data_IF_272744396224
#
_entry.id   IF_272744396224
#
_cell.length_a   1.000
_cell.length_b   1.000
_cell.length_c   1.000
_cell.angle_alpha   90.00
_cell.angle_beta   90.00
_cell.angle_gamma   90.00
#
_symmetry.space_group_name_H-M   'P 1'
#
loop_
_entity.id
_entity.type
_entity.pdbx_description
1 polymer ?
#
# COMPACT_ATOMS: atom_id res chain seq x y z
N UNK A 1 10.51 -21.34 39.81
CA UNK A 1 10.99 -23.13 38.81
C UNK A 1 12.32 -23.51 39.41
N UNK A 2 13.88 -23.17 39.49
CA UNK A 2 14.77 -23.71 39.64
C UNK A 2 14.97 -24.52 40.99
N UNK A 3 13.93 -24.00 42.32
CA UNK A 3 14.28 -24.70 43.37
C UNK A 3 13.40 -25.81 43.05
N UNK A 4 12.53 -26.76 42.08
CA UNK A 4 11.58 -27.51 42.05
C UNK A 4 12.68 -28.43 41.20
N UNK A 5 13.24 -27.95 40.40
CA UNK A 5 14.14 -29.10 38.87
C UNK A 5 15.22 -29.38 39.75
N UNK A 6 15.29 -29.35 41.45
CA UNK A 6 16.47 -29.53 41.95
C UNK A 6 16.31 -31.35 42.67
N UNK A 7 14.82 -31.32 43.46
CA UNK A 7 14.14 -32.31 43.62
C UNK A 7 13.96 -33.50 43.12
N UNK A 8 13.83 -33.38 41.65
CA UNK A 8 13.43 -34.14 40.89
C UNK A 8 14.63 -35.12 40.10
N UNK A 9 15.80 -34.58 40.20
CA UNK A 9 17.47 -35.36 39.88
C UNK A 9 17.49 -36.50 40.82
N UNK A 10 16.96 -36.70 42.14
CA UNK A 10 17.45 -37.54 43.09
C UNK A 10 16.39 -39.37 42.65
N UNK A 11 15.33 -38.98 41.66
CA UNK A 11 14.43 -40.02 41.21
C UNK A 11 15.04 -40.55 39.82
N UNK A 12 16.68 -40.80 40.05
CA UNK A 12 17.24 -41.91 39.53
C UNK A 12 16.16 -43.25 38.82
N UNK A 13 15.93 -42.83 37.42
CA UNK A 13 16.07 -43.78 36.29
C UNK A 13 16.45 -45.44 36.89
N UNK A 14 15.80 -45.97 37.59
CA UNK A 14 16.33 -47.10 38.86
C UNK A 14 14.58 -47.25 38.75
N UNK A 15 13.97 -48.66 38.14
CA UNK A 15 12.53 -48.96 37.99
C UNK A 15 10.82 -48.61 37.36
N UNK A 16 11.90 -48.21 36.03
CA UNK A 16 11.03 -47.94 35.25
C UNK A 16 10.03 -48.78 34.08
N UNK A 17 10.22 -50.12 34.55
CA UNK A 17 9.62 -51.28 34.01
C UNK A 17 8.26 -51.92 35.02
N UNK A 18 7.88 -51.20 36.11
CA UNK A 18 6.83 -51.78 37.36
C UNK A 18 6.37 -50.43 38.41
N UNK A 19 7.27 -49.75 38.27
CA UNK A 19 6.51 -48.79 39.14
C UNK A 19 5.41 -48.04 38.65
N UNK A 20 4.09 -48.36 39.27
CA UNK A 20 2.76 -47.64 39.48
C UNK A 20 2.89 -46.03 40.46
N UNK A 21 2.40 -44.88 39.80
CA UNK A 21 2.30 -43.24 40.02
C UNK A 21 0.79 -43.07 40.16
N UNK A 22 0.82 -42.49 41.20
CA UNK A 22 -0.30 -41.80 41.48
C UNK A 22 -0.45 -40.08 40.93
N UNK A 23 -0.90 -39.64 39.88
CA UNK A 23 -0.58 -38.48 39.45
C UNK A 23 -0.61 -37.41 39.97
N UNK A 24 -2.00 -37.34 41.20
CA UNK A 24 -2.43 -36.36 41.61
C UNK A 24 -1.60 -36.01 43.23
N UNK A 25 -1.28 -37.24 43.46
CA UNK A 25 -0.44 -37.26 44.93
C UNK A 25 1.25 -36.94 44.81
N UNK A 26 1.80 -37.83 43.50
CA UNK A 26 2.98 -37.83 43.73
C UNK A 26 3.81 -36.59 42.43
N UNK A 27 2.78 -35.69 41.70
CA UNK A 27 3.14 -34.93 40.80
C UNK A 27 1.71 -34.31 40.47
N UNK A 28 1.80 -33.36 41.42
CA UNK A 28 0.54 -32.53 40.70
C UNK A 28 0.54 -31.56 39.96
N UNK A 29 1.55 -30.92 39.88
CA UNK A 29 2.50 -30.25 38.42
C UNK A 29 2.01 -31.03 37.16
N UNK A 30 2.40 -32.37 37.13
CA UNK A 30 2.07 -33.26 36.31
C UNK A 30 0.60 -33.63 35.73
N UNK A 31 -0.51 -33.73 36.72
CA UNK A 31 -1.43 -34.09 36.78
C UNK A 31 -2.48 -32.92 36.15
N UNK A 32 -2.30 -31.62 36.27
CA UNK A 32 -3.09 -30.87 36.08
C UNK A 32 -2.73 -30.35 34.34
N UNK A 33 -2.13 -30.86 34.03
CA UNK A 33 -1.62 -31.35 32.25
C UNK A 33 -2.47 -32.31 31.74
N UNK A 34 -3.02 -33.32 32.43
CA UNK A 34 -3.85 -34.13 32.23
C UNK A 34 -4.82 -34.28 31.83
N UNK A 35 -5.56 -34.26 30.83
CA UNK A 35 -6.86 -33.94 29.75
C UNK A 35 -8.05 -34.24 30.52
N UNK A 36 -8.68 -33.42 30.70
CA UNK A 36 -9.95 -33.50 31.85
C UNK A 36 -10.83 -34.62 31.64
N UNK A 37 -10.96 -35.32 30.68
CA UNK A 37 -12.12 -36.50 30.55
C UNK A 37 -10.91 -37.82 31.09
N UNK A 38 -9.51 -37.74 31.58
CA UNK A 38 -8.77 -38.86 31.96
C UNK A 38 -8.77 -38.48 33.46
N UNK A 39 -8.86 -37.11 34.25
CA UNK A 39 -8.60 -36.40 35.41
C UNK A 39 -9.05 -37.11 36.37
N UNK A 40 -10.88 -37.77 36.59
CA UNK A 40 -11.59 -38.38 37.05
C UNK A 40 -11.37 -39.61 37.03
N UNK A 41 -10.90 -40.29 35.82
CA UNK A 41 -10.67 -41.99 36.38
C UNK A 41 -9.19 -41.98 36.70
N UNK A 42 -8.41 -41.19 36.54
CA UNK A 42 -6.80 -41.40 36.78
C UNK A 42 -6.27 -40.69 37.49
N UNK A 43 -6.43 -39.52 37.93
CA UNK A 43 -6.22 -38.73 39.08
C UNK A 43 -5.93 -39.28 40.13
N UNK A 44 -6.54 -40.11 40.80
CA UNK A 44 -6.28 -40.36 42.17
C UNK A 44 -5.67 -42.27 42.14
N UNK A 45 -6.18 -42.62 41.03
CA UNK A 45 -5.28 -44.58 41.46
C UNK A 45 -3.94 -44.46 40.62
N UNK A 46 -3.52 -45.84 41.47
CA UNK A 46 -1.69 -45.81 40.91
C UNK A 46 -1.87 -46.81 39.58
N UNK A 47 -1.14 -46.34 38.66
CA UNK A 47 -1.14 -45.87 37.54
C UNK A 47 0.10 -46.30 36.85
N UNK A 48 0.68 -47.84 36.11
CA UNK A 48 1.13 -48.06 36.31
C UNK A 48 2.39 -46.85 34.74
N UNK A 49 3.74 -46.52 35.56
CA UNK A 49 4.13 -45.54 34.58
C UNK A 49 4.55 -45.34 33.54
N UNK A 50 4.45 -46.71 32.62
CA UNK A 50 4.36 -47.47 30.79
C UNK A 50 2.98 -46.74 30.43
N UNK A 51 1.98 -46.08 31.44
CA UNK A 51 0.35 -46.08 30.65
C UNK A 51 0.56 -44.98 29.46
N UNK A 52 0.02 -44.95 28.50
CA UNK A 52 -0.33 -44.11 27.71
C UNK A 52 -1.50 -43.13 27.78
N UNK A 53 -1.39 -42.22 28.14
CA UNK A 53 -2.81 -40.86 28.95
C UNK A 53 -2.50 -40.24 27.32
N UNK A 54 -3.75 -39.19 27.44
CA UNK A 54 -3.93 -38.14 26.71
C UNK A 54 -3.88 -36.48 27.70
N UNK A 55 -2.98 -36.41 27.38
CA UNK A 55 -2.56 -35.06 27.91
C UNK A 55 -2.96 -33.39 27.52
N UNK A 56 -3.06 -32.24 27.81
CA UNK A 56 -3.38 -30.84 27.76
C UNK A 56 -2.75 -29.59 27.80
N UNK A 57 -2.57 -29.43 27.12
CA UNK A 57 -1.43 -27.82 27.26
C UNK A 57 -2.58 -26.80 27.52
N UNK A 58 -1.63 -26.29 28.82
CA UNK A 58 -2.08 -25.11 29.57
C UNK A 58 -1.93 -23.89 28.33
N UNK A 59 -1.38 -23.44 27.94
CA UNK A 59 -0.92 -22.74 26.56
C UNK A 59 -2.04 -22.20 25.52
N UNK A 60 -2.89 -23.74 25.14
CA UNK A 60 -3.92 -23.83 23.73
C UNK A 60 -4.86 -24.74 24.43
N UNK A 61 -6.27 -24.71 24.61
CA UNK A 61 -7.41 -25.64 24.44
C UNK A 61 -7.18 -26.50 23.33
N UNK A 62 -6.49 -26.74 22.40
CA UNK A 62 -6.60 -27.86 21.44
C UNK A 62 -5.41 -28.43 21.60
N UNK A 63 -4.57 -27.99 22.36
CA UNK A 63 -3.30 -28.87 22.14
C UNK A 63 -3.17 -29.99 23.19
N UNK A 64 -3.36 -30.96 22.13
CA UNK A 64 -3.70 -32.51 23.25
C UNK A 64 -2.74 -33.20 22.48
N UNK A 65 -1.95 -34.49 23.64
CA UNK A 65 -1.29 -35.50 23.01
C UNK A 65 -1.12 -36.41 23.87
N UNK A 66 -0.79 -37.65 23.32
CA UNK A 66 -0.49 -38.88 23.69
C UNK A 66 0.36 -39.29 24.19
N UNK A 67 0.88 -39.51 25.60
CA UNK A 67 2.32 -39.89 25.80
C UNK A 67 1.97 -40.68 26.88
N UNK A 68 3.05 -41.07 27.31
CA UNK A 68 3.73 -42.22 28.51
C UNK A 68 3.27 -41.30 29.94
N UNK A 69 3.17 -41.63 31.43
CA UNK A 69 3.18 -41.11 32.51
C UNK A 69 4.84 -40.62 32.63
N UNK A 70 5.58 -42.03 32.26
CA UNK A 70 7.13 -42.12 32.59
C UNK A 70 8.15 -40.67 32.13
N UNK A 71 7.49 -40.59 30.71
CA UNK A 71 7.79 -39.65 29.83
C UNK A 71 7.83 -38.22 29.73
N UNK A 72 6.35 -37.75 30.49
CA UNK A 72 6.18 -36.52 30.73
C UNK A 72 6.87 -36.34 32.13
N UNK A 73 6.68 -37.34 32.94
CA UNK A 73 7.32 -37.09 34.13
C UNK A 73 9.16 -36.98 34.21
N UNK A 74 9.29 -37.38 33.30
CA UNK A 74 11.50 -37.06 33.00
C UNK A 74 11.80 -35.90 32.11
N UNK A 75 10.16 -35.37 32.53
CA UNK A 75 10.81 -33.43 31.82
C UNK A 75 10.51 -33.61 30.07
N UNK A 76 10.31 -34.87 29.75
CA UNK A 76 9.76 -34.48 28.08
C UNK A 76 8.41 -33.49 28.00
N UNK A 77 8.47 -32.05 28.40
CA UNK A 77 7.26 -31.46 28.01
C UNK A 77 8.00 -30.94 26.45
N UNK A 78 6.63 -31.75 25.66
CA UNK A 78 6.43 -31.27 24.33
C UNK A 78 7.55 -31.12 23.21
N UNK A 79 8.40 -31.52 22.65
CA UNK A 79 9.27 -31.36 21.71
C UNK A 79 9.05 -32.25 20.69
N UNK A 80 8.11 -31.79 19.96
CA UNK A 80 7.55 -32.62 18.52
C UNK A 80 6.22 -32.06 18.07
N UNK A 81 5.65 -31.27 17.79
CA UNK A 81 4.69 -31.15 17.18
C UNK A 81 3.51 -29.36 16.51
N UNK A 82 4.80 -28.73 17.64
CA UNK A 82 4.61 -26.96 16.74
C UNK A 82 5.13 -27.27 15.25
N UNK A 83 5.44 -27.64 14.41
CA UNK A 83 5.65 -27.50 13.46
C UNK A 83 4.49 -26.90 12.02
N UNK A 84 3.48 -26.89 12.41
CA UNK A 84 2.60 -26.79 11.47
C UNK A 84 0.86 -25.80 11.54
N UNK A 85 0.85 -25.40 13.04
CA UNK A 85 -1.16 -24.59 13.54
C UNK A 85 -0.31 -24.03 14.58
N UNK A 86 -0.65 -22.75 13.94
CA UNK A 86 -0.91 -21.69 14.94
C UNK A 86 -2.07 -21.36 16.10
N UNK A 87 -2.08 -21.46 17.56
CA UNK A 87 -3.01 -21.36 18.33
C UNK A 87 -4.05 -20.41 17.87
N UNK A 88 -5.20 -20.66 17.92
CA UNK A 88 -6.39 -19.99 17.64
C UNK A 88 -6.16 -18.25 17.81
N UNK A 89 -5.64 -18.46 19.02
CA UNK A 89 -5.30 -16.82 19.78
C UNK A 89 -4.49 -15.98 19.21
N UNK A 90 -3.19 -16.12 18.07
CA UNK A 90 -2.55 -15.99 17.35
C UNK A 90 -2.73 -15.47 16.06
N UNK A 91 -3.69 -16.46 15.84
CA UNK A 91 -3.74 -16.77 13.82
C UNK A 91 -4.75 -15.15 13.46
N UNK A 92 -3.84 -14.96 12.66
CA UNK A 92 -4.84 -13.45 11.90
C UNK A 92 -6.10 -13.91 11.12
N UNK A 93 -6.07 -15.12 10.33
CA UNK A 93 -7.52 -15.52 9.77
C UNK A 93 -8.56 -15.19 10.65
N UNK A 94 -8.23 -15.94 11.93
CA UNK A 94 -9.89 -16.52 12.78
C UNK A 94 -9.36 -14.55 13.51
N UNK A 95 -8.53 -13.87 13.96
CA UNK A 95 -8.81 -12.64 14.70
C UNK A 95 -9.19 -11.27 13.58
N UNK A 96 -8.39 -11.38 12.72
CA UNK A 96 -8.96 -10.30 11.17
C UNK A 96 -9.31 -10.41 10.14
N UNK A 97 -10.72 -11.35 9.82
CA UNK A 97 -11.02 -12.31 9.23
C UNK A 97 -10.84 -10.68 7.64
N UNK A 98 -11.30 -9.51 7.96
CA UNK A 98 -10.95 -8.82 6.87
C UNK A 98 -9.79 -8.37 6.41
N UNK A 99 -8.75 -8.21 7.41
CA UNK A 99 -7.55 -8.01 6.90
C UNK A 99 -7.02 -9.22 6.01
N UNK A 100 -7.08 -10.67 6.81
CA UNK A 100 -7.25 -11.83 6.19
C UNK A 100 -7.54 -11.73 4.80
N UNK A 101 -8.40 -10.96 4.47
CA UNK A 101 -9.20 -11.31 3.26
C UNK A 101 -8.11 -10.53 2.19
N UNK A 102 -7.70 -9.32 2.70
CA UNK A 102 -6.31 -8.90 1.57
C UNK A 102 -5.25 -9.36 1.48
N UNK A 103 -5.21 -11.06 1.93
CA UNK A 103 -3.53 -11.36 1.57
C UNK A 103 -3.57 -11.99 0.56
N UNK A 104 -2.63 -12.13 -0.27
CA UNK A 104 -1.69 -12.19 -1.42
C UNK A 104 -0.84 -13.91 -1.23
N UNK A 105 -1.70 -14.80 -1.53
CA UNK A 105 -1.32 -15.88 -1.76
C UNK A 105 -0.42 -16.56 -3.00
N UNK A 106 -0.91 -15.64 -4.28
CA UNK A 106 -0.09 -15.68 -4.94
C UNK A 106 1.23 -15.06 -5.22
N UNK A 107 1.20 -14.05 -4.47
CA UNK A 107 2.61 -13.54 -4.06
C UNK A 107 3.37 -13.87 -2.49
N UNK A 108 2.93 -14.56 -1.89
CA UNK A 108 3.35 -14.92 -0.82
C UNK A 108 3.10 -16.66 -0.20
N UNK A 109 3.84 -17.37 -1.57
CA UNK A 109 4.04 -18.79 -2.08
C UNK A 109 4.56 -19.34 -0.57
N UNK A 110 5.64 -18.73 -0.31
CA UNK A 110 6.63 -19.33 0.75
C UNK A 110 6.14 -18.66 2.31
N UNK A 111 4.93 -18.27 2.68
CA UNK A 111 4.52 -17.72 3.89
C UNK A 111 3.30 -18.01 3.71
N UNK A 112 2.46 -19.04 3.87
CA UNK A 112 0.89 -19.16 3.67
C UNK A 112 0.20 -18.71 4.95
N UNK A 113 -0.70 -18.15 4.50
CA UNK A 113 -1.29 -17.07 5.74
C UNK A 113 -1.99 -17.67 7.09
N UNK A 114 -2.08 -18.63 7.11
CA UNK A 114 -2.10 -20.66 8.26
C UNK A 114 -1.06 -20.45 9.09
N UNK A 115 0.52 -19.77 8.89
CA UNK A 115 1.46 -20.02 9.45
C UNK A 115 1.93 -18.49 9.77
N UNK A 116 0.99 -17.56 9.89
CA UNK A 116 1.21 -15.97 9.92
C UNK A 116 0.25 -15.57 11.41
N UNK A 117 1.35 -15.49 12.17
CA UNK A 117 0.41 -14.57 13.09
C UNK A 117 -0.29 -13.19 13.00
N UNK A 118 -0.87 -12.75 13.65
CA UNK A 118 -1.06 -11.46 13.57
C UNK A 118 -0.64 -10.33 14.17
N UNK A 119 0.95 -10.32 15.17
CA UNK A 119 1.69 -9.70 15.59
C UNK A 119 2.96 -10.11 14.87
N UNK A 120 3.08 -10.40 13.70
CA UNK A 120 4.07 -10.80 12.72
C UNK A 120 4.68 -9.84 12.10
N UNK A 121 5.76 -8.98 12.17
CA UNK A 121 6.89 -7.98 11.57
C UNK A 121 7.26 -8.84 10.40
N UNK A 122 7.17 -9.69 9.82
CA UNK A 122 7.84 -10.34 8.15
C UNK A 122 6.59 -9.48 7.21
N UNK A 123 7.00 -9.04 6.31
CA UNK A 123 6.83 -8.38 5.26
C UNK A 123 6.02 -9.51 4.43
N UNK A 124 5.08 -9.34 4.59
CA UNK A 124 3.79 -9.98 3.27
C UNK A 124 2.98 -8.94 2.14
N UNK A 125 3.00 -9.77 0.90
CA UNK A 125 2.19 -9.03 0.25
C UNK A 125 0.09 -8.83 0.65
N UNK A 126 -0.24 -8.10 -0.15
CA UNK A 126 -1.42 -7.49 0.49
C UNK A 126 -2.04 -6.96 -0.59
N UNK A 127 -3.40 -7.34 -1.18
CA UNK A 127 -4.38 -6.92 -2.63
C UNK A 127 -5.60 -6.08 -1.47
N UNK A 128 -5.58 -5.15 -2.25
CA UNK A 128 -6.45 -4.06 -2.24
C UNK A 128 -7.77 -4.37 -2.80
N UNK A 129 -8.83 -4.81 -1.60
CA UNK A 129 -10.71 -5.28 -1.82
C UNK A 129 -11.14 -4.22 -2.86
N UNK A 130 -10.43 -2.44 -2.76
CA UNK A 130 -11.36 -2.01 -3.53
C UNK A 130 -11.15 -2.02 -4.92
N UNK A 131 -10.27 -2.17 -5.25
CA UNK A 131 -8.99 -1.67 -6.67
C UNK A 131 -8.22 -2.95 -6.74
N UNK A 132 -8.38 -3.68 -8.01
CA UNK A 132 -7.50 -4.92 -8.17
C UNK A 132 -6.11 -4.40 -8.90
N UNK A 133 -5.63 -3.34 -9.24
CA UNK A 133 -4.43 -3.26 -9.40
C UNK A 133 -3.63 -2.66 -7.77
N UNK A 134 -3.94 -2.45 -6.70
CA UNK A 134 -3.05 -2.27 -5.84
C UNK A 134 -2.35 -3.28 -4.84
N UNK A 135 -1.24 -3.47 -5.16
CA UNK A 135 -0.47 -4.76 -4.67
C UNK A 135 0.70 -4.15 -3.62
N UNK A 136 0.12 -4.24 -2.35
CA UNK A 136 1.29 -3.26 -1.15
C UNK A 136 2.31 -4.28 -0.64
N UNK A 137 3.49 -4.27 -0.17
CA UNK A 137 4.05 -5.12 1.41
C UNK A 137 3.64 -4.39 2.76
N UNK A 138 3.39 -4.66 3.55
CA UNK A 138 3.55 -4.39 4.94
C UNK A 138 3.39 -5.63 5.95
N UNK A 139 3.78 -5.54 6.72
CA UNK A 139 3.72 -6.20 8.07
C UNK A 139 2.40 -6.62 8.22
N UNK A 140 1.74 -7.55 8.74
CA UNK A 140 0.65 -7.79 9.52
C UNK A 140 0.48 -6.86 10.81
N UNK A 141 1.39 -6.87 11.79
CA UNK A 141 1.32 -5.96 13.36
C UNK A 141 0.76 -4.59 12.69
N UNK A 142 1.62 -4.28 11.46
CA UNK A 142 1.29 -2.93 11.15
C UNK A 142 -0.01 -2.52 10.30
N UNK A 143 -0.62 -3.71 10.05
CA UNK A 143 -2.24 -3.86 9.64
C UNK A 143 -3.12 -3.99 10.98
N UNK A 144 -3.11 -4.59 11.82
CA UNK A 144 -3.39 -4.87 12.75
C UNK A 144 -3.62 -3.81 13.97
N UNK A 145 -2.21 -3.37 14.11
CA UNK A 145 -2.16 -2.33 15.32
C UNK A 145 -2.61 -0.69 15.38
N UNK A 146 -2.46 -0.53 13.84
CA UNK A 146 -2.38 0.94 13.27
C UNK A 146 -3.39 1.21 12.30
N UNK A 147 -4.02 -0.66 11.64
CA UNK A 147 -5.01 0.01 10.76
C UNK A 147 -4.04 0.11 9.55
N UNK A 148 -3.21 0.11 9.07
CA UNK A 148 -2.77 0.89 7.95
C UNK A 148 -3.23 -0.14 6.75
N UNK A 149 -4.38 1.12 6.50
CA UNK A 149 -5.17 0.82 4.75
C UNK A 149 -4.11 0.96 3.68
N UNK A 150 -4.32 0.54 2.50
CA UNK A 150 -3.96 0.54 1.25
C UNK A 150 -3.44 1.57 0.97
N UNK A 151 -1.77 1.60 0.70
CA UNK A 151 -1.38 3.15 0.48
C UNK A 151 -1.26 3.94 -0.82
N UNK A 152 -1.83 3.05 -1.92
CA UNK A 152 -2.44 3.28 -3.17
C UNK A 152 -3.78 4.34 -2.95
N UNK A 153 -4.94 4.05 -1.90
CA UNK A 153 -6.14 4.30 -1.68
C UNK A 153 -5.93 5.43 -0.61
N UNK A 154 -5.08 5.44 0.23
CA UNK A 154 -4.29 7.07 0.59
C UNK A 154 -3.67 7.65 0.01
N UNK A 155 -3.06 7.72 -0.99
CA UNK A 155 -2.40 8.57 -1.75
C UNK A 155 -1.06 8.44 -1.74
N UNK A 156 -0.41 7.65 -0.66
CA UNK A 156 1.09 7.43 -0.76
C UNK A 156 1.83 6.54 -2.03
N UNK A 157 1.19 5.59 -2.65
CA UNK A 157 1.70 5.11 -3.73
C UNK A 157 0.98 5.17 -4.66
N UNK A 158 1.38 5.49 -5.92
CA UNK A 158 0.68 6.05 -7.25
C UNK A 158 0.26 4.23 -7.86
N UNK A 159 -0.70 4.46 -8.32
CA UNK A 159 -1.39 2.99 -9.46
C UNK A 159 -1.39 3.34 -10.60
N UNK A 160 -1.69 2.64 -11.42
CA UNK A 160 -2.02 2.90 -12.94
C UNK A 160 -2.81 3.56 -13.17
N UNK A 161 -3.90 3.84 -12.85
CA UNK A 161 -5.09 4.87 -13.05
C UNK A 161 -4.67 6.33 -12.16
N UNK A 162 -3.70 6.39 -10.98
CA UNK A 162 -3.11 7.22 -10.23
C UNK A 162 -2.32 7.85 -9.96
N UNK A 163 -1.54 7.25 -11.12
CA UNK A 163 -0.29 8.10 -11.09
C UNK A 163 -0.60 9.40 -11.28
N UNK A 164 0.73 10.19 -11.49
CA UNK A 164 0.77 11.48 -12.17
C UNK A 164 0.81 11.26 -13.33
N UNK A 165 1.52 10.70 -13.83
CA UNK A 165 1.32 10.67 -15.74
C UNK A 165 -0.01 10.33 -15.48
N UNK A 166 -0.71 9.62 -15.43
CA UNK A 166 -2.16 9.06 -15.67
C UNK A 166 -3.21 10.29 -15.74
N UNK A 167 -2.86 11.06 -14.84
CA UNK A 167 -3.73 11.91 -14.16
C UNK A 167 -3.48 13.44 -15.34
N UNK A 168 -1.91 13.96 -15.12
CA UNK A 168 -1.74 14.71 -15.84
C UNK A 168 -0.85 14.18 -17.41
N UNK A 169 -1.37 14.00 -18.02
CA UNK A 169 -0.43 13.31 -19.51
C UNK A 169 0.04 14.55 -19.71
N UNK A 170 -0.09 15.35 -20.09
CA UNK A 170 0.12 17.07 -20.62
C UNK A 170 1.01 17.34 -20.10
N UNK A 171 1.64 17.27 -18.42
CA UNK A 171 2.23 18.11 -17.62
C UNK A 171 3.75 16.78 -17.86
N UNK A 172 3.48 15.56 -17.62
CA UNK A 172 4.43 14.36 -17.96
C UNK A 172 5.02 14.48 -19.38
N UNK A 173 4.98 15.09 -20.02
CA UNK A 173 5.23 15.27 -21.40
C UNK A 173 6.32 15.99 -21.37
N UNK A 174 6.32 17.12 -20.31
CA UNK A 174 7.31 18.45 -20.07
C UNK A 174 8.65 17.50 -18.84
N UNK A 175 8.27 16.24 -18.28
CA UNK A 175 9.31 15.30 -17.94
C UNK A 175 10.62 14.94 -18.48
N UNK A 176 11.69 15.77 -18.15
CA UNK A 176 13.48 15.86 -18.79
C UNK A 176 13.74 14.64 -17.84
N UNK A 177 13.17 13.08 -19.42
CA UNK A 177 13.39 11.71 -19.01
C UNK A 177 15.48 11.65 -19.08
N UNK A 178 16.09 12.64 -19.56
CA UNK A 178 17.38 12.16 -18.95
C UNK A 178 18.24 12.75 -18.20
N UNK A 179 17.63 13.77 -17.32
CA UNK A 179 18.10 14.37 -16.44
C UNK A 179 17.24 13.49 -14.89
N UNK A 180 16.24 13.09 -15.25
CA UNK A 180 15.21 12.17 -14.24
C UNK A 180 15.69 10.55 -14.02
N UNK A 181 16.08 10.16 -13.28
CA UNK A 181 16.24 8.47 -12.88
C UNK A 181 15.00 8.09 -13.22
N UNK A 182 13.86 8.56 -12.07
CA UNK A 182 12.64 8.41 -12.19
C UNK A 182 11.61 8.31 -13.30
N UNK A 183 10.96 7.97 -13.68
CA UNK A 183 9.58 7.74 -14.56
C UNK A 183 8.33 8.49 -13.89
N UNK A 184 7.92 9.70 -14.43
CA UNK A 184 6.73 9.71 -14.26
C UNK A 184 5.36 8.54 -13.33
N UNK A 185 4.88 7.97 -13.99
CA UNK A 185 4.19 7.01 -13.52
C UNK A 185 4.33 6.81 -11.92
N UNK A 186 5.83 6.53 -11.92
CA UNK A 186 6.05 6.39 -10.59
C UNK A 186 5.38 7.30 -8.80
N UNK A 187 5.49 8.41 -9.62
CA UNK A 187 4.88 9.62 -8.16
C UNK A 187 3.38 9.73 -8.63
N UNK A 188 2.65 9.44 -7.14
CA UNK A 188 1.76 10.70 -7.41
C UNK A 188 1.51 12.27 -7.59
N UNK A 189 0.28 12.43 -7.84
CA UNK A 189 0.24 13.55 -8.63
C UNK A 189 0.32 14.57 -7.32
N UNK A 190 0.35 14.40 -6.07
CA UNK A 190 1.36 15.20 -4.79
C UNK A 190 2.03 15.33 -4.31
N UNK A 191 2.44 13.95 -4.98
CA UNK A 191 4.20 14.12 -4.62
C UNK A 191 5.42 15.22 -4.26
N UNK A 192 5.91 15.20 -3.53
CA UNK A 192 7.03 16.41 -3.54
C UNK A 192 8.36 16.34 -3.81
N UNK A 193 8.37 14.77 -4.44
CA UNK A 193 9.54 15.00 -5.27
C UNK A 193 9.86 15.96 -6.13
N UNK A 194 10.94 16.36 -6.26
CA UNK A 194 11.84 17.27 -7.21
C UNK A 194 12.34 16.58 -8.27
N UNK A 195 11.31 17.08 -9.52
CA UNK A 195 11.89 16.29 -10.67
C UNK A 195 12.08 17.95 -11.27
N UNK A 196 13.57 17.21 -12.53
CA UNK A 196 13.88 18.52 -13.80
C UNK A 196 12.34 18.17 -14.74
N UNK A 197 12.41 19.53 -15.17
CA UNK A 197 11.03 19.36 -16.10
C UNK A 197 12.04 20.27 -17.14
N UNK A 198 11.40 19.78 -18.69
CA UNK A 198 11.85 20.31 -20.32
C UNK A 198 10.37 21.27 -20.64
N UNK A 199 10.03 22.38 -20.88
CA UNK A 199 9.10 22.84 -21.30
C UNK A 199 9.78 23.08 -23.24
N UNK A 200 8.47 22.94 -23.71
CA UNK A 200 8.69 23.06 -25.25
C UNK A 200 9.57 23.87 -25.92
N UNK A 201 10.11 24.90 -25.11
CA UNK A 201 11.34 26.00 -25.58
C UNK A 201 12.74 25.23 -25.04
N UNK A 202 12.44 24.27 -24.70
CA UNK A 202 13.78 23.46 -24.45
C UNK A 202 14.55 24.08 -22.93
N UNK A 203 13.88 24.50 -22.13
CA UNK A 203 14.46 25.37 -21.09
C UNK A 203 14.16 24.24 -19.77
N UNK A 204 15.36 23.43 -19.38
CA UNK A 204 15.35 22.65 -17.96
C UNK A 204 15.47 23.58 -16.46
N UNK A 205 14.59 23.30 -15.58
CA UNK A 205 14.28 23.61 -14.57
C UNK A 205 13.91 22.38 -13.74
N UNK A 206 13.86 22.26 -12.12
CA UNK A 206 13.59 21.94 -11.10
C UNK A 206 12.43 22.41 -10.83
N UNK A 207 11.52 21.70 -10.10
CA UNK A 207 10.22 21.89 -9.99
C UNK A 207 9.76 20.57 -9.04
N UNK A 208 9.14 20.70 -7.63
CA UNK A 208 8.46 19.49 -6.93
C UNK A 208 6.83 18.98 -7.78
N UNK A 209 6.21 17.65 -8.23
CA UNK A 209 5.58 17.58 -8.79
C UNK A 209 4.00 17.83 -8.48
N UNK A 210 4.04 18.33 -6.90
CA UNK A 210 3.06 18.86 -6.20
C UNK A 210 3.00 20.32 -6.99
N UNK A 211 4.04 21.28 -6.92
CA UNK A 211 3.92 22.63 -7.24
C UNK A 211 3.58 22.88 -8.96
N UNK A 212 3.80 21.77 -10.24
CA UNK A 212 3.78 21.55 -11.06
C UNK A 212 1.87 20.96 -11.31
N UNK A 213 1.18 20.17 -10.50
CA UNK A 213 -0.04 19.77 -10.37
C UNK A 213 -0.86 20.88 -9.36
N UNK A 214 -0.99 21.01 -8.77
CA UNK A 214 -1.11 21.68 -7.55
C UNK A 214 -1.07 23.56 -7.82
N UNK A 215 -0.10 23.83 -7.82
CA UNK A 215 0.09 25.61 -8.18
C UNK A 215 0.35 25.74 -9.24
N UNK A 216 0.63 25.23 -9.97
CA UNK A 216 0.24 25.49 -11.96
C UNK A 216 1.60 26.25 -12.12
N UNK A 217 2.38 25.71 -11.28
CA UNK A 217 3.96 27.08 -11.56
C UNK A 217 4.75 26.20 -13.07
N UNK A 218 4.80 27.33 -13.32
CA UNK A 218 5.10 27.48 -15.40
C UNK A 218 6.91 27.30 -14.99
N UNK A 219 7.26 27.19 -16.21
CA UNK A 219 8.53 27.47 -16.70
C UNK A 219 8.92 28.94 -16.02
N UNK A 220 10.03 28.92 -15.33
CA UNK A 220 10.58 30.68 -14.47
C UNK A 220 10.75 30.97 -15.59
N UNK A 221 11.99 30.91 -16.38
CA UNK A 221 12.44 31.43 -17.98
C UNK A 221 11.71 31.87 -18.82
N UNK A 222 10.67 30.99 -18.81
CA UNK A 222 9.47 31.55 -19.89
C UNK A 222 8.52 32.51 -19.13
N UNK A 223 8.43 32.46 -17.81
CA UNK A 223 7.69 33.51 -17.14
C UNK A 223 8.48 35.07 -17.28
N UNK A 224 9.55 34.99 -16.95
CA UNK A 224 10.52 35.85 -16.71
C UNK A 224 10.90 36.42 -18.10
N UNK A 225 11.25 35.71 -19.24
CA UNK A 225 10.67 36.33 -20.17
C UNK A 225 9.75 36.86 -20.88
N UNK A 226 9.08 37.73 -20.19
CA UNK A 226 8.27 38.21 -20.68
C UNK A 226 8.16 39.41 -21.60
N UNK A 227 8.55 38.62 -23.10
CA UNK A 227 7.55 39.49 -24.18
C UNK A 227 8.24 38.71 -25.47
N UNK A 228 7.74 36.98 -25.36
CA UNK A 228 7.18 36.19 -26.44
C UNK A 228 5.88 36.52 -26.82
N UNK A 229 6.24 37.74 -28.08
CA UNK A 229 4.72 37.95 -28.94
C UNK A 229 3.72 36.87 -29.02
N UNK A 230 2.57 36.95 -29.32
CA UNK A 230 1.91 35.82 -29.70
C UNK A 230 2.22 35.98 -31.10
N UNK A 231 2.63 36.57 -32.16
CA UNK A 231 3.60 36.22 -33.49
C UNK A 231 4.75 35.69 -33.34
N UNK A 232 5.51 35.61 -32.45
CA UNK A 232 6.77 34.84 -32.43
C UNK A 232 7.07 33.65 -32.05
N UNK A 233 5.63 32.96 -31.68
CA UNK A 233 4.90 31.45 -30.82
C UNK A 233 4.06 31.10 -31.66
N UNK A 234 3.84 31.47 -32.31
CA UNK A 234 2.05 31.21 -32.47
C UNK A 234 1.19 32.43 -33.81
N UNK A 235 2.58 31.92 -35.05
CA UNK A 235 2.12 32.50 -36.18
C UNK A 235 0.97 32.16 -36.36
N UNK A 236 -0.13 30.65 -36.49
CA UNK A 236 -1.14 30.28 -37.03
C UNK A 236 -2.16 30.77 -36.02
N UNK A 237 -2.27 31.62 -34.99
CA UNK A 237 -3.06 32.45 -34.53
C UNK A 237 -3.37 33.63 -34.90
N UNK A 238 -2.28 34.04 -35.57
CA UNK A 238 -2.33 35.45 -35.93
C UNK A 238 -3.76 35.52 -37.22
N UNK A 239 -3.87 34.65 -38.05
CA UNK A 239 -5.17 34.32 -38.38
C UNK A 239 -6.84 34.92 -37.92
N UNK A 240 -6.85 34.27 -36.97
CA UNK A 240 -7.25 34.28 -35.95
C UNK A 240 -7.33 35.50 -34.96
N UNK A 241 -6.49 36.41 -35.17
CA UNK A 241 -6.76 37.63 -34.25
C UNK A 241 -7.76 39.21 -35.38
N UNK A 242 -8.78 39.79 -34.56
CA UNK A 242 -9.85 40.15 -35.11
C UNK A 242 -9.20 42.10 -35.06
N UNK A 243 -8.23 42.12 -36.17
CA UNK A 243 -7.45 43.49 -36.12
C UNK A 243 -8.51 44.73 -36.45
N UNK A 244 -9.82 44.28 -36.96
CA UNK A 244 -10.41 45.77 -36.81
C UNK A 244 -11.33 46.27 -35.37
N UNK A 245 -11.17 45.16 -34.42
CA UNK A 245 -11.74 45.38 -33.13
C UNK A 245 -10.76 45.38 -31.78
N UNK A 246 -9.25 44.66 -32.30
CA UNK A 246 -7.97 45.49 -31.36
C UNK A 246 -7.76 46.53 -31.81
N UNK A 247 -7.29 47.83 -30.69
CA UNK A 247 -6.44 48.68 -30.93
C UNK A 247 -4.95 48.32 -30.74
N UNK A 248 -4.70 47.37 -29.97
CA UNK A 248 -3.36 46.92 -29.85
C UNK A 248 -3.05 45.59 -30.98
N UNK A 249 -1.98 45.64 -31.59
CA UNK A 249 -1.63 44.77 -32.76
C UNK A 249 -1.63 43.11 -31.99
N UNK A 250 -1.17 42.27 -32.44
CA UNK A 250 -0.88 40.85 -31.83
C UNK A 250 0.61 40.92 -31.19
N UNK A 251 1.23 41.25 -32.36
CA UNK A 251 3.11 41.28 -32.03
C UNK A 251 3.47 41.93 -31.04
N UNK A 252 2.69 43.32 -30.32
CA UNK A 252 3.33 43.70 -29.18
C UNK A 252 2.65 42.90 -27.77
N UNK A 253 1.47 42.05 -28.04
CA UNK A 253 1.01 41.26 -26.81
C UNK A 253 1.72 39.83 -26.88
N UNK A 254 2.12 39.65 -25.16
CA UNK A 254 2.79 39.22 -24.99
C UNK A 254 1.81 37.47 -24.59
N UNK A 255 2.26 36.23 -25.58
CA UNK A 255 1.19 35.05 -25.27
C UNK A 255 1.04 34.30 -24.06
N UNK A 256 1.31 34.86 -22.78
CA UNK A 256 1.15 34.22 -21.78
C UNK A 256 -0.16 35.47 -20.89
N UNK A 257 -0.20 36.53 -21.77
CA UNK A 257 -1.30 37.54 -21.30
C UNK A 257 -2.88 37.36 -20.87
N UNK A 258 -3.25 37.43 -19.66
CA UNK A 258 -4.70 37.38 -19.46
C UNK A 258 -5.66 37.69 -19.55
N UNK A 259 -4.93 39.00 -19.96
CA UNK A 259 -5.63 40.47 -21.06
C UNK A 259 -6.69 39.48 -22.50
N UNK A 260 -7.95 40.01 -22.61
CA UNK A 260 -8.67 39.92 -23.58
C UNK A 260 -8.81 40.36 -24.41
N UNK A 261 -8.80 40.29 -25.71
CA UNK A 261 -8.84 40.56 -27.25
C UNK A 261 -9.68 39.91 -27.77
N UNK A 262 -10.29 40.53 -28.67
CA UNK A 262 -10.96 40.01 -29.91
C UNK A 262 -10.38 39.28 -31.02
N UNK A 263 -10.81 37.97 -31.27
CA UNK A 263 -10.80 36.63 -32.01
C UNK A 263 -12.04 36.47 -32.83
N UNK A 264 -11.05 36.14 -34.52
CA UNK A 264 -12.24 35.54 -35.33
C UNK A 264 -11.87 33.94 -35.29
N UNK A 265 -13.33 33.71 -35.00
CA UNK A 265 -13.44 32.43 -35.11
C UNK A 265 -12.69 31.44 -36.81
N UNK A 266 -12.13 30.34 -36.73
CA UNK A 266 -11.61 29.77 -37.87
C UNK A 266 -12.71 29.45 -38.77
N UNK A 267 -14.08 29.00 -37.71
CA UNK A 267 -15.04 28.22 -38.70
C UNK A 267 -16.37 29.15 -38.87
N UNK A 268 -16.89 30.06 -38.37
CA UNK A 268 -18.00 31.10 -38.26
C UNK A 268 -16.83 32.14 -38.65
N UNK A 269 -16.48 32.68 -38.56
CA UNK A 269 -15.50 34.15 -38.98
C UNK A 269 -16.27 35.53 -37.59
N UNK A 270 -17.21 34.85 -37.11
CA UNK A 270 -17.51 35.89 -36.45
C UNK A 270 -16.26 36.09 -35.03
N UNK A 271 -16.32 37.62 -34.50
CA UNK A 271 -15.64 37.98 -33.41
C UNK A 271 -15.79 37.45 -32.36
N UNK A 272 -14.80 37.15 -31.62
CA UNK A 272 -15.27 36.66 -30.09
C UNK A 272 -14.40 37.35 -28.81
N UNK A 273 -14.36 37.26 -27.81
CA UNK A 273 -13.39 37.99 -26.81
C UNK A 273 -13.23 37.18 -26.04
N UNK A 274 -11.64 36.83 -25.86
CA UNK A 274 -11.12 35.95 -24.82
C UNK A 274 -9.84 36.18 -24.36
N UNK A 275 -9.39 35.83 -23.22
CA UNK A 275 -7.79 36.20 -23.55
C UNK A 275 -7.12 35.10 -24.10
N UNK A 276 -5.64 35.59 -24.18
CA UNK A 276 -4.57 35.03 -24.72
C UNK A 276 -3.94 33.69 -24.37
N UNK A 277 -3.71 33.68 -23.04
CA UNK A 277 -3.54 32.27 -22.19
C UNK A 277 -4.47 31.50 -22.67
N UNK A 278 -6.20 31.47 -22.41
CA UNK A 278 -6.83 30.39 -22.97
C UNK A 278 -6.99 30.21 -24.63
N UNK A 279 -7.12 31.03 -25.14
CA UNK A 279 -6.72 30.82 -26.70
C UNK A 279 -5.59 30.11 -27.05
N UNK A 280 -4.34 30.02 -26.74
CA UNK A 280 -2.96 29.41 -26.97
C UNK A 280 -3.13 28.23 -26.01
N UNK A 281 -3.57 27.78 -25.16
CA UNK A 281 -4.20 26.65 -24.27
C UNK A 281 -4.78 25.93 -24.98
N UNK A 282 -6.13 26.36 -25.46
CA UNK A 282 -7.25 25.68 -26.50
C UNK A 282 -6.41 25.24 -27.64
N UNK A 283 -5.98 26.26 -28.35
CA UNK A 283 -5.21 25.51 -29.42
C UNK A 283 -4.24 24.64 -29.06
N UNK A 284 -3.40 24.60 -28.45
CA UNK A 284 -2.18 23.70 -28.31
C UNK A 284 -2.83 22.49 -27.58
N UNK A 285 -3.96 22.16 -27.16
CA UNK A 285 -4.28 20.77 -26.71
C UNK A 285 -5.45 20.37 -27.59
N UNK A 286 -5.87 21.04 -28.93
CA UNK A 286 -6.42 20.37 -29.96
C UNK A 286 -7.90 20.68 -29.70
N UNK A 287 -8.13 21.68 -28.67
CA UNK A 287 -9.81 21.51 -28.19
C UNK A 287 -10.64 22.45 -29.65
N UNK A 288 -12.00 21.97 -29.18
CA UNK A 288 -12.90 22.72 -29.99
C UNK A 288 -13.18 24.14 -30.15
N UNK A 289 -13.24 24.98 -30.87
CA UNK A 289 -13.66 26.93 -30.93
C UNK A 289 -14.41 27.03 -29.78
N UNK A 290 -13.54 28.01 -29.16
CA UNK A 290 -14.55 28.79 -28.24
C UNK A 290 -15.53 29.50 -28.30
N UNK A 291 -15.58 30.26 -29.96
CA UNK A 291 -16.59 30.89 -30.19
C UNK A 291 -18.44 30.20 -29.89
N UNK A 292 -18.78 31.10 -28.94
CA UNK A 292 -20.29 30.81 -29.03
C UNK A 292 -20.94 30.41 -30.01
N UNK A 293 -20.82 31.16 -31.11
CA UNK A 293 -21.57 30.49 -32.44
C UNK A 293 -21.55 29.23 -32.59
N UNK A 294 -20.27 28.90 -32.63
CA UNK A 294 -19.75 27.58 -33.11
C UNK A 294 -20.07 26.25 -31.93
N UNK A 295 -20.12 27.01 -30.38
CA UNK A 295 -20.68 25.83 -29.76
C UNK A 295 -22.09 25.77 -29.72
N UNK A 296 -22.50 26.41 -30.06
CA UNK A 296 -24.38 26.11 -30.31
C UNK A 296 -24.83 25.41 -31.13
N UNK A 297 -23.79 24.80 -32.64
CA UNK A 297 -23.95 23.86 -32.81
C UNK A 297 -23.49 22.60 -33.08
N UNK A 298 -22.74 22.49 -31.67
CA UNK A 298 -22.43 21.29 -31.76
C UNK A 298 -23.72 20.24 -30.62
N UNK A 299 -24.60 19.56 -31.48
CA UNK A 299 -25.53 18.92 -31.08
C UNK A 299 -25.31 17.46 -31.78
#
# INVERSE_FOLDING_TARGET
MKSLLRSIRSISYRNSKAATITLEKDFPGVYSLLHPAFQQEFGKRAIPASTVLLWKCPNGPDHEWKMTISEVVAGYLHNQSHRSRLSFILDLSIRFPEIAGEWDDSRNQNSPLSQITYGSTKQAWWKCHNHADHFFQTSPNRRTDNLQSCPYCLGYKPSASTSFQSLYPALAKEWDQEKNEYHPDQFNAKSRYEAWWKCRNGHSWKASIYNRTQRNLRCPKCRDAGTISLSARCSELLRNWDYQNNEVSCEAVAIGSEAKYYWRCSKCHSSFRESVDVIVSNFFEGRPCLCKKCLLYVC
#
